data_IF_962316244419
#
_entry.id   IF_962316244419
#
_cell.length_a   1.000
_cell.length_b   1.000
_cell.length_c   1.000
_cell.angle_alpha   90.00
_cell.angle_beta   90.00
_cell.angle_gamma   90.00
#
_symmetry.space_group_name_H-M   'P 1'
#
loop_
_entity.id
_entity.type
_entity.pdbx_description
1 polymer ?
#
# COMPACT_ATOMS: atom_id res chain seq x y z
N UNK A 1 16.68 -0.58 5.31
CA UNK A 1 17.00 -0.07 3.69
C UNK A 1 16.57 1.15 3.55
N UNK A 2 17.33 1.99 2.20
CA UNK A 2 17.39 3.76 1.82
C UNK A 2 17.92 3.67 0.52
N UNK A 3 17.03 4.73 -0.08
CA UNK A 3 17.41 4.69 -1.63
C UNK A 3 17.16 6.28 -1.55
N UNK A 4 18.44 7.06 -2.50
CA UNK A 4 17.88 8.18 -2.57
C UNK A 4 17.76 9.26 -4.11
N UNK A 5 17.79 9.58 -4.62
CA UNK A 5 17.20 10.47 -5.64
C UNK A 5 17.61 9.63 -7.30
N UNK A 6 18.67 9.14 -7.39
CA UNK A 6 19.37 8.70 -8.34
C UNK A 6 19.13 7.31 -8.28
N UNK A 7 18.55 6.33 -7.60
CA UNK A 7 18.01 5.32 -7.49
C UNK A 7 16.68 5.37 -7.67
N UNK A 8 15.89 6.28 -7.09
CA UNK A 8 14.53 6.46 -7.03
C UNK A 8 14.04 7.30 -8.40
N UNK A 9 14.76 8.20 -8.68
CA UNK A 9 14.36 8.96 -10.24
C UNK A 9 14.84 8.05 -11.29
N UNK A 10 15.52 6.80 -11.31
CA UNK A 10 15.50 6.18 -12.25
C UNK A 10 14.84 4.52 -12.53
N UNK A 11 13.82 4.99 -13.42
CA UNK A 11 12.53 4.04 -13.62
C UNK A 11 13.00 2.72 -13.36
N UNK A 12 14.01 2.59 -14.37
CA UNK A 12 14.34 0.97 -14.67
C UNK A 12 14.62 0.73 -13.29
N UNK A 13 15.78 1.45 -12.77
CA UNK A 13 15.68 0.67 -11.47
C UNK A 13 14.71 0.68 -10.30
N UNK A 14 14.18 2.04 -10.29
CA UNK A 14 12.96 2.02 -9.16
C UNK A 14 11.74 0.59 -9.65
N UNK A 15 11.45 0.66 -11.08
CA UNK A 15 10.67 -0.58 -10.65
C UNK A 15 10.57 -1.85 -10.57
N UNK A 16 12.07 -2.14 -10.46
CA UNK A 16 12.62 -3.47 -10.01
C UNK A 16 12.60 -3.69 -8.67
N UNK A 17 13.17 -2.43 -7.76
CA UNK A 17 12.83 -2.55 -5.89
C UNK A 17 11.38 -2.49 -5.56
N UNK A 18 11.42 -3.78 -5.01
CA UNK A 18 9.71 -4.10 -4.26
C UNK A 18 10.10 -3.46 -2.76
N UNK A 19 8.46 -3.16 -2.55
CA UNK A 19 8.64 -3.12 -0.77
C UNK A 19 7.03 -3.99 -0.11
N UNK A 20 7.35 -4.51 0.89
CA UNK A 20 5.95 -5.55 1.51
C UNK A 20 5.81 -5.28 2.37
N UNK A 21 4.18 -5.07 2.87
CA UNK A 21 4.26 -4.82 4.30
C UNK A 21 2.74 -6.12 4.18
N UNK A 22 2.70 -6.62 5.69
CA UNK A 22 1.99 -7.64 5.75
C UNK A 22 0.78 -7.77 7.45
N UNK A 23 -0.48 -8.03 7.05
CA UNK A 23 -1.00 -7.81 8.51
C UNK A 23 -1.07 -9.09 9.45
N UNK A 24 -0.16 -9.96 9.30
CA UNK A 24 -0.33 -11.09 10.38
C UNK A 24 -1.37 -12.25 10.40
N UNK A 25 -2.16 -11.80 9.28
CA UNK A 25 -3.51 -12.43 8.87
C UNK A 25 -3.21 -13.21 7.27
N UNK A 26 -2.42 -13.09 6.52
CA UNK A 26 -2.09 -13.37 5.12
C UNK A 26 -2.87 -12.36 4.05
N UNK A 27 -3.26 -11.05 4.55
CA UNK A 27 -3.08 -9.63 3.86
C UNK A 27 -2.10 -8.98 3.56
N UNK A 28 -2.16 -8.51 2.61
CA UNK A 28 -0.97 -7.66 2.59
C UNK A 28 -1.27 -6.07 1.87
N UNK A 29 -0.13 -5.45 1.98
CA UNK A 29 0.38 -4.46 0.77
C UNK A 29 1.84 -4.30 0.20
N UNK A 30 1.68 -4.13 -1.34
CA UNK A 30 2.88 -4.51 -1.95
C UNK A 30 2.99 -3.74 -3.18
N UNK A 31 4.13 -2.65 -3.64
CA UNK A 31 4.68 -2.20 -4.75
C UNK A 31 5.84 -2.19 -4.97
N UNK A 32 6.24 -1.55 -6.07
CA UNK A 32 7.33 -0.97 -6.69
C UNK A 32 7.86 0.61 -5.35
N UNK A 33 9.02 0.79 -5.45
CA UNK A 33 9.78 1.88 -4.70
C UNK A 33 9.10 3.26 -5.92
N UNK A 34 8.81 3.22 -7.15
CA UNK A 34 8.56 4.21 -8.03
C UNK A 34 6.94 4.16 -7.83
N UNK A 35 6.26 3.30 -6.82
CA UNK A 35 4.51 3.49 -6.81
C UNK A 35 4.09 2.95 -8.06
N UNK A 36 4.65 2.19 -8.97
CA UNK A 36 4.15 1.60 -10.53
C UNK A 36 4.05 0.77 -9.68
N UNK A 37 2.77 -0.29 -10.17
CA UNK A 37 2.60 -1.00 -10.33
C UNK A 37 2.87 -2.68 -11.56
N UNK A 38 3.99 -3.41 -11.75
CA UNK A 38 4.39 -4.07 -12.42
C UNK A 38 3.24 -5.69 -12.20
N UNK A 39 2.98 -5.96 -11.26
CA UNK A 39 2.40 -7.28 -11.15
C UNK A 39 1.11 -7.21 -10.71
N UNK A 40 0.53 -8.08 -10.55
CA UNK A 40 -1.51 -8.65 -10.73
C UNK A 40 -1.48 -8.59 -9.31
N UNK A 41 -0.30 -8.94 -8.35
CA UNK A 41 -0.44 -8.90 -6.71
C UNK A 41 0.07 -7.56 -6.27
N UNK A 42 0.61 -6.38 -7.05
CA UNK A 42 0.54 -4.86 -6.16
C UNK A 42 -0.96 -4.84 -5.80
N UNK A 43 -0.81 -4.06 -4.86
CA UNK A 43 -1.60 -3.78 -4.19
C UNK A 43 -1.50 -2.62 -2.78
N UNK A 44 -2.56 -1.49 -2.34
CA UNK A 44 -2.46 -0.51 -1.23
C UNK A 44 -3.49 -1.57 -0.22
N UNK A 45 -4.28 -2.48 -0.73
CA UNK A 45 -4.68 -3.39 0.24
C UNK A 45 -5.43 -4.55 -0.23
N UNK A 46 -4.43 -5.76 -0.31
CA UNK A 46 -4.48 -7.12 -0.56
C UNK A 46 -5.34 -7.69 0.73
N UNK A 47 -6.68 -8.07 0.66
CA UNK A 47 -7.45 -8.07 1.85
C UNK A 47 -7.35 -9.76 1.89
N UNK A 48 -7.00 -10.80 3.16
CA UNK A 48 -7.34 -12.13 3.09
C UNK A 48 -8.67 -12.04 3.36
N UNK A 49 -9.76 -12.53 2.86
CA UNK A 49 -11.20 -12.73 3.24
C UNK A 49 -11.44 -14.00 4.18
N UNK A 50 -10.06 -14.93 4.01
CA UNK A 50 -10.47 -16.14 4.36
C UNK A 50 -9.04 -16.72 5.75
N UNK A 51 -8.92 -15.88 6.42
CA UNK A 51 -7.28 -15.71 7.19
C UNK A 51 -6.78 -16.83 7.21
N UNK A 52 -5.72 -17.47 6.36
CA UNK A 52 -4.81 -16.94 5.96
C UNK A 52 -4.82 -16.31 3.98
N UNK A 53 -5.79 -16.97 3.76
CA UNK A 53 -5.81 -17.10 2.15
C UNK A 53 -7.61 -16.41 2.07
N UNK A 54 -7.45 -16.53 0.36
CA UNK A 54 -8.89 -15.91 0.04
C UNK A 54 -8.47 -14.51 -0.35
N UNK A 55 -7.57 -14.37 -0.58
CA UNK A 55 -7.08 -13.24 -1.47
C UNK A 55 -7.14 -12.32 -2.38
N UNK A 56 -7.85 -10.91 -2.05
CA UNK A 56 -8.44 -10.11 -3.10
C UNK A 56 -8.01 -8.69 -3.11
N UNK A 57 -7.50 -8.34 -4.31
CA UNK A 57 -6.92 -6.87 -4.69
C UNK A 57 -8.30 -6.22 -4.31
N UNK A 58 -8.61 -5.25 -3.70
CA UNK A 58 -9.93 -4.19 -3.02
C UNK A 58 -9.06 -2.79 -3.34
N UNK A 59 -7.58 -2.30 -3.20
CA UNK A 59 -7.38 -1.23 -3.35
C UNK A 59 -6.49 -1.47 -4.08
N UNK A 60 -5.79 -1.08 -5.20
CA UNK A 60 -4.54 -1.40 -6.18
C UNK A 60 -3.70 -0.17 -6.18
N UNK A 61 -4.17 1.29 -5.92
CA UNK A 61 -3.77 2.17 -5.92
C UNK A 61 -4.05 3.29 -5.39
N UNK A 62 -3.74 4.28 -5.31
CA UNK A 62 -3.89 5.83 -5.15
C UNK A 62 -3.48 6.75 -6.08
N UNK A 63 -4.13 7.19 -6.19
CA UNK A 63 -3.54 8.16 -7.74
C UNK A 63 -3.14 9.61 -6.70
N UNK A 64 -2.13 10.25 -6.85
CA UNK A 64 -1.72 11.22 -6.03
C UNK A 64 -1.62 12.65 -6.74
N UNK A 65 -2.44 13.45 -6.43
CA UNK A 65 -2.08 15.17 -7.65
C UNK A 65 -1.81 16.11 -5.75
N UNK A 66 -0.73 16.76 -6.34
CA UNK A 66 -0.39 18.00 -5.61
C UNK A 66 -0.06 19.31 -6.12
N UNK A 67 -1.24 20.18 -5.48
CA UNK A 67 -1.66 21.15 -5.75
C UNK A 67 -0.79 22.52 -5.30
N UNK A 68 0.77 22.98 -5.82
CA UNK A 68 1.49 24.69 -4.89
C UNK A 68 0.96 25.40 -5.67
N UNK A 69 0.50 26.34 -4.95
CA UNK A 69 -0.20 27.49 -5.83
C UNK A 69 -1.31 27.38 -6.71
N UNK A 70 -0.74 27.73 -8.12
CA UNK A 70 -1.07 27.31 -9.48
C UNK A 70 -0.55 26.33 -9.85
N UNK A 71 0.61 25.80 -9.55
CA UNK A 71 1.49 24.54 -10.09
C UNK A 71 0.78 22.98 -9.82
N UNK A 72 0.46 22.10 -10.42
CA UNK A 72 0.17 20.75 -10.14
C UNK A 72 1.39 19.79 -10.50
N UNK A 73 0.94 19.08 -9.19
CA UNK A 73 2.25 18.22 -9.74
C UNK A 73 1.57 16.46 -9.31
N UNK A 74 1.35 15.95 -10.75
CA UNK A 74 1.07 14.01 -10.32
C UNK A 74 2.35 13.29 -10.12
N UNK A 75 2.26 12.87 -8.70
CA UNK A 75 3.26 12.11 -7.65
C UNK A 75 2.91 10.51 -7.94
N UNK A 76 1.69 9.76 -8.78
CA UNK A 76 1.56 8.79 -9.09
C UNK A 76 2.98 8.25 -10.22
N UNK A 77 2.46 7.42 -10.10
CA UNK A 77 3.53 6.58 -11.78
C UNK A 77 2.25 5.77 -12.04
N UNK A 78 2.36 5.41 -13.63
CA UNK A 78 1.81 3.80 -14.14
C UNK A 78 2.36 3.98 -15.71
N UNK A 79 2.36 2.63 -15.75
CA UNK A 79 2.76 1.87 -17.50
C UNK A 79 1.03 2.00 -17.87
N UNK A 80 1.37 2.52 -18.66
CA UNK A 80 0.49 2.46 -20.31
C UNK A 80 0.75 1.57 -21.28
N UNK A 81 0.34 1.46 -22.28
CA UNK A 81 0.68 0.71 -23.83
C UNK A 81 1.51 2.31 -24.57
N UNK A 82 3.02 1.66 -24.62
CA UNK A 82 3.88 3.03 -25.24
C UNK A 82 3.93 4.33 -24.37
N UNK A 83 3.67 3.99 -22.74
CA UNK A 83 3.46 5.69 -22.65
C UNK A 83 3.96 5.09 -20.78
N UNK A 84 4.15 6.16 -19.97
CA UNK A 84 4.36 6.20 -18.61
C UNK A 84 3.33 7.34 -18.09
N UNK A 85 2.63 7.28 -17.25
CA UNK A 85 2.00 8.17 -16.90
C UNK A 85 0.97 8.15 -15.90
N UNK A 86 1.25 8.91 -15.01
CA UNK A 86 1.79 10.02 -14.72
C UNK A 86 3.69 9.82 -14.71
N UNK A 87 4.58 10.40 -14.68
CA UNK A 87 5.96 10.22 -14.70
C UNK A 87 6.36 10.81 -12.86
N UNK A 88 5.20 10.40 -12.04
CA UNK A 88 5.48 11.25 -10.52
C UNK A 88 6.71 10.15 -9.99
N UNK A 89 7.30 9.47 -10.31
CA UNK A 89 8.72 9.22 -9.75
C UNK A 89 10.03 9.84 -10.10
N UNK A 90 9.99 11.25 -10.91
CA UNK A 90 10.67 12.11 -11.29
C UNK A 90 10.69 13.04 -9.77
N UNK A 91 9.65 12.70 -9.19
CA UNK A 91 9.32 14.00 -7.67
C UNK A 91 10.24 12.91 -6.70
N UNK A 92 10.10 11.63 -7.18
CA UNK A 92 10.72 11.17 -5.81
C UNK A 92 11.80 10.78 -5.33
N UNK A 93 12.60 11.80 -4.50
CA UNK A 93 13.54 12.12 -4.05
C UNK A 93 14.30 11.19 -3.08
N UNK A 94 13.62 10.54 -1.68
CA UNK A 94 13.94 9.59 -1.47
C UNK A 94 12.82 8.36 -0.89
N UNK A 95 13.37 7.10 -0.71
CA UNK A 95 12.60 6.06 -0.44
C UNK A 95 13.46 5.15 0.74
N UNK A 96 12.57 4.99 1.60
CA UNK A 96 13.11 4.37 3.08
C UNK A 96 12.22 2.92 3.44
N UNK A 97 12.68 1.70 4.04
CA UNK A 97 11.80 0.87 4.20
C UNK A 97 11.28 0.45 6.14
N UNK A 98 12.52 1.42 6.58
CA UNK A 98 12.05 1.24 8.02
C UNK A 98 12.43 2.44 8.63
N UNK A 99 11.06 2.45 9.97
CA UNK A 99 11.03 1.20 10.12
C UNK A 99 9.48 0.95 9.48
N UNK A 100 9.15 1.72 8.26
CA UNK A 100 7.65 1.40 7.74
C UNK A 100 8.46 2.13 6.02
N UNK A 101 7.87 1.74 5.17
CA UNK A 101 7.94 1.87 3.67
C UNK A 101 7.47 3.67 3.70
N UNK A 102 8.20 4.54 3.38
CA UNK A 102 8.35 6.00 3.39
C UNK A 102 8.65 6.94 2.10
N UNK A 103 8.47 7.40 1.60
CA UNK A 103 8.46 7.97 -0.12
C UNK A 103 9.00 9.62 0.85
N UNK A 104 9.80 10.44 -0.07
CA UNK A 104 10.15 11.76 0.14
C UNK A 104 9.96 12.46 -1.65
N UNK A 105 8.64 13.33 -1.70
CA UNK A 105 8.42 13.97 -2.85
C UNK A 105 8.79 14.91 -3.07
N UNK A 106 9.60 15.74 -3.95
CA UNK A 106 10.45 16.96 -4.04
C UNK A 106 9.52 17.81 -5.72
N UNK A 107 8.35 18.50 -5.05
CA UNK A 107 7.71 19.14 -6.09
C UNK A 107 7.50 20.65 -5.80
N UNK A 108 8.12 20.84 -6.52
CA UNK A 108 8.66 22.77 -6.46
C UNK A 108 9.64 23.09 -5.13
N UNK A 109 8.74 24.06 -4.50
CA UNK A 109 9.75 24.35 -2.84
C UNK A 109 8.70 23.71 -2.22
N UNK A 110 8.07 22.37 -2.44
CA UNK A 110 7.56 21.75 -1.59
C UNK A 110 8.68 20.23 -1.22
N UNK A 111 8.36 19.48 -0.13
CA UNK A 111 9.14 17.97 0.38
C UNK A 111 7.74 17.58 1.25
N UNK A 112 7.07 16.46 0.19
CA UNK A 112 6.23 16.12 0.48
C UNK A 112 6.60 14.57 1.24
N UNK A 113 6.21 14.16 2.59
CA UNK A 113 6.45 12.49 3.04
C UNK A 113 5.10 11.87 2.96
N UNK A 114 4.92 10.68 1.89
CA UNK A 114 4.33 9.59 2.33
C UNK A 114 4.61 8.83 3.41
N UNK A 115 3.92 8.06 4.10
CA UNK A 115 4.25 7.11 4.76
C UNK A 115 2.85 5.57 4.98
N UNK A 116 3.51 4.06 4.47
CA UNK A 116 2.54 3.36 4.04
C UNK A 116 2.61 2.06 5.47
N UNK A 117 1.93 1.61 6.08
CA UNK A 117 1.96 0.42 6.96
C UNK A 117 0.74 -0.57 6.50
N UNK A 118 0.54 -1.41 7.20
CA UNK A 118 -0.41 -2.28 7.92
C UNK A 118 -0.61 -2.69 8.83
N UNK A 119 -1.79 -2.60 9.45
CA UNK A 119 -2.16 -2.95 10.54
C UNK A 119 -2.38 -4.13 11.03
N UNK A 120 -1.57 -4.68 11.90
CA UNK A 120 -1.99 -6.37 12.61
C UNK A 120 -2.99 -6.75 13.03
N UNK A 121 -3.22 -7.95 12.31
CA UNK A 121 -4.32 -8.68 12.74
C UNK A 121 -5.63 -8.45 11.78
N UNK A 122 -5.78 -7.48 10.84
CA UNK A 122 -6.76 -6.88 10.30
C UNK A 122 -5.77 -6.41 8.85
N UNK A 123 -7.55 -6.55 7.39
CA UNK A 123 -7.36 -6.40 6.65
C UNK A 123 -7.41 -4.44 6.58
N UNK A 124 -6.50 -3.66 7.15
CA UNK A 124 -6.32 -2.34 6.88
C UNK A 124 -4.49 -2.01 6.32
N UNK A 125 -5.15 -0.92 5.87
CA UNK A 125 -3.73 -0.34 5.37
C UNK A 125 -3.69 1.43 5.46
N UNK A 126 -2.85 1.69 6.46
CA UNK A 126 -2.69 3.05 7.16
C UNK A 126 -1.70 3.97 6.23
N UNK A 127 -2.41 4.62 5.53
CA UNK A 127 -1.26 6.15 5.15
C UNK A 127 -0.97 6.82 5.72
N UNK A 128 0.00 8.26 5.22
CA UNK A 128 -0.57 9.54 6.16
C UNK A 128 0.53 10.47 4.66
N UNK A 129 0.40 11.62 4.44
CA UNK A 129 0.73 12.39 3.87
C UNK A 129 1.16 13.74 4.54
N UNK A 130 2.17 14.36 5.14
CA UNK A 130 2.50 15.13 5.70
C UNK A 130 3.80 16.23 4.53
N UNK A 131 3.66 17.32 5.28
CA UNK A 131 4.93 18.39 4.69
C UNK A 131 6.23 18.14 5.79
N UNK A 132 7.30 18.37 5.59
CA UNK A 132 8.60 18.27 5.91
C UNK A 132 9.16 19.25 5.70
N UNK A 133 8.76 20.38 5.15
CA UNK A 133 9.21 21.72 5.41
C UNK A 133 7.71 22.59 5.69
N UNK A 134 7.89 24.01 5.80
CA UNK A 134 7.10 25.18 6.42
C UNK A 134 6.64 25.54 5.03
N UNK A 135 5.96 25.28 3.49
CA UNK A 135 5.63 26.74 2.24
C UNK A 135 5.16 27.80 2.75
N UNK A 136 5.25 28.85 1.94
CA UNK A 136 4.72 29.80 2.48
C UNK A 136 3.24 30.12 1.08
N UNK A 137 3.07 28.85 0.15
CA UNK A 137 1.92 28.49 -1.20
C UNK A 137 1.14 27.96 -0.28
N UNK A 138 -0.19 28.02 -0.43
CA UNK A 138 -1.43 26.84 -0.20
C UNK A 138 -0.32 25.59 -0.92
N UNK A 139 -0.84 24.71 -0.17
CA UNK A 139 -0.81 22.78 -0.87
C UNK A 139 -1.62 21.88 -0.45
N UNK A 140 -2.96 21.90 -1.81
CA UNK A 140 -3.85 20.99 -1.31
C UNK A 140 -3.38 19.49 -2.12
N UNK A 141 -3.33 18.49 -1.50
CA UNK A 141 -3.91 16.75 -1.82
C UNK A 141 -4.71 16.40 -2.39
N UNK A 142 -5.00 15.93 -3.72
CA UNK A 142 -5.80 15.34 -4.14
C UNK A 142 -5.92 13.92 -4.47
N UNK A 143 -6.68 13.30 -3.90
CA UNK A 143 -6.33 12.02 -3.70
C UNK A 143 -7.56 10.79 -4.82
N UNK A 144 -6.96 9.81 -5.32
CA UNK A 144 -7.85 9.59 -6.34
C UNK A 144 -7.79 7.94 -5.77
N UNK A 145 -8.80 7.08 -5.06
CA UNK A 145 -8.26 5.65 -4.54
C UNK A 145 -8.82 5.44 -6.37
N UNK A 146 -7.57 3.57 -6.64
CA UNK A 146 -8.23 2.97 -7.96
C UNK A 146 -8.32 1.97 -6.92
N UNK A 147 -9.38 1.35 -7.37
CA UNK A 147 -10.04 0.00 -7.19
C UNK A 147 -9.95 -0.94 -7.96
N UNK A 148 -9.86 -2.38 -7.24
CA UNK A 148 -9.65 -3.42 -8.42
C UNK A 148 -10.56 -4.51 -8.33
N UNK A 149 -11.19 -4.40 -6.33
CA UNK A 149 -11.66 -6.02 -6.77
C UNK A 149 -11.95 -7.08 -7.24
N UNK A 150 -11.09 -7.80 -6.89
CA UNK A 150 -10.62 -9.06 -7.77
C UNK A 150 -10.05 -10.09 -7.42
N UNK A 151 -10.21 -11.00 -7.47
CA UNK A 151 -8.92 -12.20 -7.41
C UNK A 151 -7.87 -11.81 -7.64
N UNK A 152 -6.29 -12.00 -6.35
CA UNK A 152 -5.39 -11.49 -6.55
C UNK A 152 -4.64 -12.55 -7.81
N UNK A 153 -4.97 -13.74 -8.46
CA UNK A 153 -4.51 -14.58 -9.63
C UNK A 153 -5.44 -14.18 -10.74
N UNK A 154 -6.30 -12.77 -10.66
CA UNK A 154 -7.05 -12.56 -11.75
C UNK A 154 -6.54 -10.82 -12.27
N UNK A 155 -7.14 -10.51 -13.04
CA UNK A 155 -7.06 -9.38 -13.58
C UNK A 155 -8.98 -8.74 -13.39
N UNK A 156 -8.77 -7.19 -13.68
CA UNK A 156 -10.57 -6.93 -14.28
C UNK A 156 -10.14 -5.97 -15.32
N UNK A 157 -11.43 -5.69 -15.62
CA UNK A 157 -11.52 -4.75 -16.59
C UNK A 157 -12.86 -4.12 -16.50
N UNK A 158 -13.22 -2.82 -17.52
CA UNK A 158 -14.33 -2.26 -17.15
C UNK A 158 -15.41 -2.94 -17.69
N UNK A 159 -16.24 -2.63 -16.76
CA UNK A 159 -18.45 -3.65 -16.61
C UNK A 159 -19.01 -2.76 -16.78
N UNK A 160 -20.25 -3.15 -16.98
CA UNK A 160 -21.45 -2.76 -16.77
C UNK A 160 -21.91 -3.17 -15.11
N UNK A 161 -21.62 -4.63 -14.73
CA UNK A 161 -21.98 -4.80 -13.66
C UNK A 161 -21.06 -4.37 -11.74
N UNK A 162 -20.42 -3.35 -12.31
CA UNK A 162 -19.94 -2.85 -11.29
C UNK A 162 -21.16 -1.56 -10.44
N UNK A 163 -21.18 -2.35 -9.24
CA UNK A 163 -21.75 -0.62 -8.37
C UNK A 163 -21.04 0.52 -8.11
N UNK A 164 -21.68 1.30 -9.06
CA UNK A 164 -21.19 2.53 -8.82
C UNK A 164 -21.16 3.48 -7.54
N UNK A 165 -22.05 3.46 -6.68
CA UNK A 165 -22.62 3.70 -5.56
C UNK A 165 -21.45 3.87 -4.65
N UNK A 166 -21.11 5.19 -4.03
CA UNK A 166 -20.55 5.73 -3.11
C UNK A 166 -20.84 6.13 -1.82
N UNK A 167 -20.92 5.84 -0.37
CA UNK A 167 -21.67 5.92 0.75
C UNK A 167 -20.80 6.51 1.39
N UNK A 168 -20.97 7.80 2.10
CA UNK A 168 -20.01 8.82 3.07
C UNK A 168 -20.93 8.37 4.18
N UNK A 169 -19.55 8.86 4.91
CA UNK A 169 -20.01 8.91 6.40
C UNK A 169 -19.46 10.10 6.81
N UNK A 170 -19.39 10.49 8.24
CA UNK A 170 -18.56 11.93 8.33
C UNK A 170 -17.09 12.22 8.43
N UNK A 171 -16.39 10.66 8.25
CA UNK A 171 -14.86 10.44 8.37
C UNK A 171 -14.58 8.81 7.36
N UNK A 172 -15.65 8.58 6.81
CA UNK A 172 -15.33 7.97 5.17
C UNK A 172 -16.05 8.08 4.39
N UNK A 173 -15.29 7.35 3.33
CA UNK A 173 -15.83 6.88 2.32
C UNK A 173 -16.05 5.53 2.13
N UNK A 174 -16.89 4.75 1.70
CA UNK A 174 -17.01 3.54 1.17
C UNK A 174 -17.60 3.23 -0.36
N UNK A 175 -16.93 1.69 -1.06
CA UNK A 175 -17.94 1.09 -1.68
C UNK A 175 -17.91 -0.56 -1.72
N UNK A 176 -18.50 -0.76 -2.32
CA UNK A 176 -18.97 -2.36 -2.35
C UNK A 176 -19.44 -2.61 -3.42
N UNK A 177 -18.36 -2.19 -4.99
CA UNK A 177 -18.75 -3.00 -6.08
C UNK A 177 -19.39 -3.89 -6.83
N UNK A 178 -19.13 -4.73 -6.30
CA UNK A 178 -19.82 -6.43 -6.60
C UNK A 178 -20.14 -7.28 -4.79
N UNK A 179 -21.15 -7.78 -5.22
CA UNK A 179 -21.80 -8.51 -4.35
C UNK A 179 -21.12 -10.14 -3.97
N UNK A 180 -20.64 -10.21 -2.95
CA UNK A 180 -19.97 -11.22 -2.30
C UNK A 180 -18.80 -10.87 -1.68
N UNK A 181 -18.30 -9.48 -2.42
CA UNK A 181 -17.02 -9.07 -1.87
C UNK A 181 -17.20 -8.20 -0.62
N UNK A 182 -15.93 -7.85 0.22
CA UNK A 182 -16.35 -7.30 1.75
C UNK A 182 -16.56 -5.77 1.10
N UNK A 183 -16.74 -4.61 1.81
CA UNK A 183 -16.55 -2.97 1.84
C UNK A 183 -15.59 -2.89 1.41
N UNK A 184 -15.04 -1.87 1.17
CA UNK A 184 -13.49 -1.32 1.37
C UNK A 184 -13.77 0.14 1.97
N UNK A 185 -13.69 0.60 2.73
CA UNK A 185 -13.61 2.00 3.44
C UNK A 185 -12.20 2.29 3.37
N UNK A 186 -12.28 4.38 2.84
CA UNK A 186 -11.37 4.84 3.28
C UNK A 186 -11.89 5.68 4.11
N UNK A 187 -11.15 4.91 5.67
CA UNK A 187 -11.36 6.50 6.65
C UNK A 187 -10.65 7.21 6.94
N UNK A 188 -10.80 8.82 6.62
CA UNK A 188 -9.68 10.15 6.74
C UNK A 188 -10.02 10.83 7.74
N UNK A 189 -9.17 11.66 8.12
CA UNK A 189 -9.10 12.74 9.16
C UNK A 189 -9.39 14.76 8.66
N UNK A 190 -9.66 14.52 7.69
CA UNK A 190 -9.86 15.94 6.91
C UNK A 190 -10.27 16.16 5.49
N UNK A 191 -10.55 14.96 4.91
CA UNK A 191 -11.45 15.56 3.48
C UNK A 191 -12.62 15.50 3.51
N UNK A 192 -12.71 16.79 2.14
CA UNK A 192 -13.93 17.00 1.74
C UNK A 192 -13.96 15.31 0.40
N UNK A 193 -15.06 14.69 0.10
CA UNK A 193 -15.37 13.74 -0.98
C UNK A 193 -16.44 14.20 -2.01
N UNK A 194 -16.05 13.50 -3.44
CA UNK A 194 -16.61 14.11 -4.15
C UNK A 194 -16.92 12.68 -5.42
N UNK A 195 -17.99 12.18 -5.03
CA UNK A 195 -18.62 11.56 -6.17
C UNK A 195 -18.85 11.70 -7.59
N UNK A 196 -17.74 11.15 -8.74
CA UNK A 196 -17.69 11.15 -10.29
C UNK A 196 -17.20 10.12 -10.86
N UNK A 197 -17.26 8.89 -10.10
CA UNK A 197 -16.22 7.92 -10.37
C UNK A 197 -16.26 7.25 -12.35
N UNK A 198 -14.90 7.18 -12.57
CA UNK A 198 -14.42 6.99 -14.19
C UNK A 198 -14.07 5.63 -13.81
N UNK A 199 -13.95 4.88 -15.29
CA UNK A 199 -12.74 4.30 -15.35
C UNK A 199 -11.33 4.67 -15.93
N UNK A 200 -10.16 4.25 -15.23
CA UNK A 200 -8.93 4.35 -15.32
C UNK A 200 -8.61 2.65 -16.52
N UNK A 201 -8.27 3.17 -18.03
CA UNK A 201 -8.00 1.84 -18.60
C UNK A 201 -6.39 1.46 -19.15
N UNK A 202 -6.36 0.60 -19.54
CA UNK A 202 -5.54 -0.32 -19.70
C UNK A 202 -4.00 -0.23 -18.93
N UNK A 203 -3.79 -0.29 -17.76
CA UNK A 203 -2.92 -0.47 -17.30
C UNK A 203 -2.28 -1.43 -17.52
N UNK A 204 -0.78 -1.73 -17.46
CA UNK A 204 0.20 -2.64 -18.25
C UNK A 204 0.91 -3.02 -17.04
N UNK A 205 1.18 -4.29 -16.64
CA UNK A 205 2.07 -5.28 -15.46
C UNK A 205 2.95 -5.48 -16.42
N UNK A 206 4.48 -5.17 -16.61
CA UNK A 206 5.56 -5.86 -17.30
C UNK A 206 5.52 -7.24 -16.55
N UNK A 207 5.85 -7.17 -15.51
CA UNK A 207 6.17 -8.38 -14.92
C UNK A 207 5.39 -9.51 -15.19
N UNK A 208 4.03 -9.18 -15.48
CA UNK A 208 3.39 -10.44 -15.89
C UNK A 208 3.08 -10.64 -17.58
N UNK A 209 3.47 -9.83 -18.54
CA UNK A 209 3.86 -9.90 -19.78
C UNK A 209 4.99 -10.29 -20.01
N UNK A 210 6.57 -10.28 -19.13
CA UNK A 210 7.54 -10.87 -18.96
C UNK A 210 7.28 -12.60 -18.71
N UNK A 211 5.95 -13.13 -18.01
CA UNK A 211 5.36 -14.14 -17.40
C UNK A 211 4.69 -14.78 -18.70
N UNK A 212 4.48 -13.89 -19.67
CA UNK A 212 3.50 -14.35 -20.50
C UNK A 212 1.97 -14.57 -20.23
N UNK A 213 2.05 -13.79 -19.36
CA UNK A 213 -0.12 -13.68 -18.59
C UNK A 213 -0.63 -12.71 -19.25
N UNK A 214 -1.96 -12.74 -18.97
CA UNK A 214 -2.71 -10.90 -19.07
C UNK A 214 -1.80 -10.05 -18.16
N UNK A 215 -1.68 -9.05 -18.32
CA UNK A 215 -1.08 -7.75 -17.97
C UNK A 215 -1.46 -6.79 -18.61
N UNK A 216 -2.99 -6.49 -19.09
CA UNK A 216 -3.80 -5.11 -19.03
C UNK A 216 -5.32 -4.91 -18.04
N UNK A 217 -5.21 -4.26 -17.43
CA UNK A 217 -5.84 -4.13 -16.30
C UNK A 217 -6.59 -2.86 -16.45
N UNK A 218 -7.68 -2.93 -16.22
CA UNK A 218 -8.63 -1.60 -16.35
C UNK A 218 -8.90 -1.12 -14.15
N UNK A 219 -8.98 -0.13 -14.20
CA UNK A 219 -9.00 0.26 -12.20
C UNK A 219 -10.15 1.41 -12.72
N UNK A 220 -11.51 1.41 -11.50
CA UNK A 220 -12.30 1.93 -11.52
C UNK A 220 -11.93 3.02 -10.07
N UNK A 221 -12.17 4.45 -10.53
CA UNK A 221 -12.31 5.51 -9.57
C UNK A 221 -13.35 5.64 -9.17
N UNK A 222 -13.51 5.32 -7.86
CA UNK A 222 -15.28 6.38 -7.09
C UNK A 222 -15.57 7.17 -6.70
N UNK A 223 -14.22 8.17 -5.97
CA UNK A 223 -14.40 9.73 -5.45
C UNK A 223 -12.89 10.09 -5.33
N UNK A 224 -13.24 11.19 -5.34
CA UNK A 224 -11.71 11.72 -4.92
C UNK A 224 -11.82 12.55 -3.33
N UNK A 225 -10.62 12.45 -3.17
CA UNK A 225 -10.41 13.07 -1.52
C UNK A 225 -9.34 14.72 -2.29
N UNK A 226 -9.79 15.73 -0.95
CA UNK A 226 -8.92 16.90 -0.76
C UNK A 226 -8.56 17.15 0.57
N UNK A 227 -7.42 17.28 0.73
CA UNK A 227 -6.57 17.69 1.84
C UNK A 227 -6.02 19.22 1.79
N UNK A 228 -6.07 20.04 2.50
CA UNK A 228 -5.04 21.62 3.11
C UNK A 228 -4.01 20.45 3.73
N UNK A 229 -2.69 20.67 3.02
CA UNK A 229 -1.53 19.95 3.62
C UNK A 229 -0.85 21.12 4.80
N UNK A 230 -1.14 22.37 5.19
CA UNK A 230 -0.74 22.91 5.86
C UNK A 230 -1.68 23.58 7.18
N UNK A 231 -3.22 23.20 6.98
CA UNK A 231 -3.51 22.70 7.96
C UNK A 231 -3.33 21.98 8.94
N UNK A 232 -2.85 20.33 8.21
CA UNK A 232 -2.56 19.15 9.40
C UNK A 232 -2.04 18.27 8.51
N UNK A 233 -1.41 17.23 8.40
CA UNK A 233 -1.34 16.06 7.69
C UNK A 233 -2.29 15.31 7.78
N UNK A 234 -2.44 14.81 6.27
CA UNK A 234 -3.44 13.49 5.33
C UNK A 234 -3.61 12.44 6.25
N UNK A 235 -4.49 12.15 6.86
CA UNK A 235 -4.45 10.31 7.74
C UNK A 235 -5.34 9.57 6.97
N UNK A 236 -5.07 8.15 6.66
CA UNK A 236 -6.02 7.69 5.85
C UNK A 236 -6.12 6.20 6.30
N UNK A 237 -7.36 5.19 6.24
CA UNK A 237 -7.55 4.14 6.55
C UNK A 237 -7.67 3.12 5.79
N UNK A 238 -7.42 2.88 4.89
CA UNK A 238 -8.41 1.58 3.89
C UNK A 238 -8.15 0.40 4.51
N UNK A 239 -9.50 0.18 4.54
CA UNK A 239 -9.86 -0.74 5.57
C UNK A 239 -11.13 -1.64 5.22
N UNK A 240 -11.43 -2.80 5.20
CA UNK A 240 -12.52 -4.01 5.61
C UNK A 240 -13.43 -3.78 6.43
N UNK A 241 -13.20 -2.74 7.09
CA UNK A 241 -14.64 -2.49 8.47
C UNK A 241 -14.05 -0.95 8.66
N UNK A 242 -14.98 -0.08 9.17
CA UNK A 242 -15.09 1.09 10.04
C UNK A 242 -13.62 1.33 10.28
N UNK A 243 -13.09 2.89 10.64
CA UNK A 243 -11.89 2.75 11.32
C UNK A 243 -11.87 4.36 11.71
N UNK A 244 -11.51 4.65 13.05
CA UNK A 244 -10.97 6.20 13.23
C UNK A 244 -10.06 6.17 12.55
N UNK A 245 -9.71 7.42 11.51
CA UNK A 245 -8.83 7.84 11.31
C UNK A 245 -7.74 8.72 11.68
N UNK A 246 -8.45 9.14 13.20
CA UNK A 246 -8.18 9.99 14.05
C UNK A 246 -7.28 9.11 15.19
N UNK A 247 -7.18 7.66 15.00
CA UNK A 247 -6.34 7.15 15.45
C UNK A 247 -4.56 6.27 14.92
N UNK A 248 -4.38 7.30 13.81
CA UNK A 248 -3.10 6.96 13.07
C UNK A 248 -1.99 6.77 13.88
N UNK A 249 -1.86 7.95 14.30
CA UNK A 249 -0.67 8.29 15.44
C UNK A 249 -0.46 6.99 16.40
N UNK A 250 -1.46 6.86 17.21
CA UNK A 250 -1.90 5.73 17.99
C UNK A 250 -1.49 3.88 17.24
N UNK A 251 -1.92 3.47 16.23
CA UNK A 251 -1.59 2.59 15.56
C UNK A 251 -0.23 2.76 14.66
N UNK A 252 -0.06 3.52 14.64
CA UNK A 252 1.42 3.70 14.09
C UNK A 252 2.75 3.27 15.53
N UNK A 253 2.29 4.17 16.17
CA UNK A 253 3.29 4.13 17.53
C UNK A 253 3.19 2.72 17.95
N UNK A 254 1.76 1.67 18.13
CA UNK A 254 2.03 0.52 18.22
C UNK A 254 2.73 -0.60 17.61
N UNK A 255 2.54 -0.44 16.35
CA UNK A 255 3.27 -0.94 14.90
C UNK A 255 4.80 -0.56 14.95
N UNK A 256 5.80 0.77 15.34
CA UNK A 256 6.91 0.75 15.79
C UNK A 256 7.25 0.15 16.81
N UNK A 257 6.31 0.08 18.04
CA UNK A 257 6.66 -0.53 19.37
C UNK A 257 6.65 -1.85 19.04
N UNK A 258 5.86 -2.39 18.52
CA UNK A 258 5.81 -4.12 17.77
C UNK A 258 7.36 -4.20 16.80
N UNK A 259 7.33 -3.77 16.20
CA UNK A 259 8.70 -3.90 15.24
C UNK A 259 10.01 -4.11 15.65
N UNK A 260 9.97 -2.80 16.87
CA UNK A 260 10.94 -3.06 18.25
C UNK A 260 11.30 -3.80 19.39
N UNK A 261 10.03 -4.87 19.45
CA UNK A 261 9.87 -5.69 20.27
C UNK A 261 10.26 -6.79 19.42
N UNK A 262 10.11 -6.95 18.63
CA UNK A 262 10.68 -8.16 17.60
C UNK A 262 12.07 -8.45 17.59
N UNK A 263 12.91 -7.05 17.43
CA UNK A 263 14.68 -7.28 17.38
C UNK A 263 14.92 -6.91 18.63
N UNK A 264 14.53 -7.25 19.83
CA UNK A 264 14.80 -7.09 21.21
C UNK A 264 15.51 -8.05 21.81
N UNK A 265 16.86 -7.60 22.39
CA UNK A 265 17.60 -8.47 22.83
C UNK A 265 19.00 -8.98 21.60
N UNK A 266 18.37 -8.21 20.08
CA UNK A 266 19.33 -8.31 19.43
C UNK A 266 20.36 -6.64 18.76
N UNK A 267 20.02 -5.87 19.90
CA UNK A 267 20.90 -4.70 19.28
C UNK A 267 21.83 -4.07 19.26
N UNK A 268 22.30 -4.81 19.73
CA UNK A 268 24.22 -5.32 18.98
C UNK A 268 24.74 -5.97 18.05
N UNK A 269 23.31 -6.37 17.63
CA UNK A 269 23.79 -7.07 15.95
C UNK A 269 23.96 -5.94 14.98
N UNK A 270 24.49 -6.45 13.76
CA UNK A 270 24.40 -5.97 12.49
C UNK A 270 23.02 -5.63 12.16
N UNK A 271 23.27 -4.60 11.20
CA UNK A 271 21.49 -4.16 10.53
C UNK A 271 20.50 -5.54 9.34
N UNK A 272 21.51 -6.01 8.90
CA UNK A 272 21.40 -7.17 8.49
C UNK A 272 20.88 -8.39 9.16
N UNK A 273 20.72 -8.55 10.31
CA UNK A 273 20.58 -9.31 11.49
C UNK A 273 19.08 -8.99 11.46
N UNK A 274 19.37 -7.71 11.87
CA UNK A 274 17.96 -7.34 12.18
C UNK A 274 17.12 -6.78 11.26
N UNK A 275 17.12 -6.97 10.12
CA UNK A 275 16.57 -6.84 9.19
C UNK A 275 15.73 -8.41 8.86
N UNK A 276 16.31 -9.36 8.55
CA UNK A 276 16.09 -10.84 8.95
C UNK A 276 15.09 -10.83 9.77
N UNK A 277 15.36 -10.46 11.21
CA UNK A 277 13.84 -10.56 12.35
C UNK A 277 12.78 -10.05 11.72
N UNK A 278 13.01 -8.88 11.54
CA UNK A 278 11.89 -7.88 10.76
C UNK A 278 11.12 -8.85 10.13
N UNK A 279 12.02 -9.19 8.47
CA UNK A 279 11.43 -10.02 7.58
C UNK A 279 10.68 -11.13 7.83
N UNK A 280 11.53 -11.87 8.43
CA UNK A 280 10.87 -13.57 9.40
C UNK A 280 9.60 -13.36 9.74
N UNK A 281 9.57 -11.85 10.45
CA UNK A 281 7.72 -12.09 10.59
C UNK A 281 6.73 -11.70 9.99
N UNK A 282 6.94 -11.17 8.63
CA UNK A 282 6.25 -10.99 7.58
C UNK A 282 5.57 -12.83 7.43
N UNK A 283 6.10 -13.73 7.86
CA UNK A 283 5.62 -14.87 7.00
C UNK A 283 5.04 -15.43 8.21
N UNK A 284 4.90 -15.32 9.23
CA UNK A 284 4.20 -16.21 10.68
C UNK A 284 2.83 -15.27 10.81
N UNK A 285 1.75 -15.87 10.31
CA UNK A 285 0.48 -15.69 10.12
C UNK A 285 -0.65 -16.50 11.40
N UNK A 286 -1.70 -16.07 11.46
CA UNK A 286 -2.92 -16.49 12.13
C UNK A 286 -3.43 -17.24 11.00
N UNK A 287 -4.07 -18.28 12.03
CA UNK A 287 -5.05 -19.21 10.95
C UNK A 287 -6.03 -19.49 12.61
N UNK A 288 -7.28 -19.26 11.94
CA UNK A 288 -8.63 -18.72 12.85
C UNK A 288 -7.96 -18.42 14.36
N UNK A 289 -8.51 -18.87 15.62
CA UNK A 289 -8.78 -18.14 16.51
C UNK A 289 -7.03 -18.11 17.04
N UNK A 290 -6.90 -19.11 17.33
CA UNK A 290 -5.19 -19.54 18.40
C UNK A 290 -4.38 -20.48 17.40
N UNK A 291 -4.50 -20.55 16.71
CA UNK A 291 -3.48 -20.87 15.78
C UNK A 291 -2.54 -20.07 14.93
N UNK A 292 -1.35 -20.23 14.59
CA UNK A 292 -0.65 -19.80 13.60
C UNK A 292 -0.06 -20.60 12.31
N UNK A 293 0.38 -20.02 10.89
CA UNK A 293 0.90 -20.91 9.99
C UNK A 293 2.28 -19.93 9.60
N UNK A 294 3.11 -20.49 8.42
CA UNK A 294 4.22 -19.91 7.95
C UNK A 294 3.50 -19.94 6.13
N UNK A 295 3.20 -18.51 5.96
CA UNK A 295 3.07 -18.28 4.31
C UNK A 295 4.41 -18.88 3.86
N UNK A 296 4.17 -19.67 2.82
CA UNK A 296 6.13 -19.94 1.97
C UNK A 296 6.22 -18.88 1.21
N UNK A 297 6.10 -17.98 0.83
CA UNK A 297 5.96 -16.72 0.21
C UNK A 297 5.22 -15.36 0.04
N UNK A 298 5.40 -14.57 -0.49
CA UNK A 298 4.18 -13.98 -1.13
C UNK A 298 4.94 -12.96 -2.31
N UNK A 299 3.54 -12.80 -3.12
CA UNK A 299 2.54 -12.66 -3.21
C UNK A 299 1.93 -14.44 -3.44
N UNK A 300 3.04 -15.55 -4.27
CA UNK A 300 1.80 -16.73 -4.96
C UNK A 300 1.39 -17.79 -3.94
N UNK A 301 2.78 -18.16 -2.56
CA UNK A 301 2.70 -19.14 -2.47
C UNK A 301 1.19 -18.86 -0.64
N UNK A 302 1.10 -20.06 -0.35
CA UNK A 302 0.11 -20.32 0.79
C UNK A 302 0.77 -21.01 1.66
N UNK A 303 0.21 -21.71 2.55
CA UNK A 303 1.07 -22.07 3.71
C UNK A 303 1.50 -24.16 3.10
N UNK A 304 2.81 -24.08 3.34
CA UNK A 304 3.31 -24.99 2.19
C UNK A 304 4.23 -26.07 3.67
N UNK A 305 3.78 -27.14 4.18
CA UNK A 305 4.31 -28.08 5.26
C UNK A 305 5.72 -28.14 5.38
N UNK A 306 6.58 -28.14 3.50
CA UNK A 306 7.92 -28.58 3.33
C UNK A 306 8.87 -27.11 4.22
N UNK A 307 8.12 -26.36 3.19
CA UNK A 307 9.20 -25.01 3.38
C UNK A 307 8.47 -24.08 5.09
N UNK A 308 7.59 -24.63 5.23
CA UNK A 308 7.63 -24.11 6.78
C UNK A 308 8.57 -25.14 7.75
N UNK A 309 8.96 -26.30 7.22
CA UNK A 309 10.15 -27.41 8.63
C UNK A 309 11.16 -26.72 8.41
N UNK A 310 11.60 -26.13 6.90
CA UNK A 310 12.79 -25.60 6.21
C UNK A 310 13.01 -24.41 7.15
N UNK A 311 12.35 -23.44 6.89
CA UNK A 311 12.19 -22.17 7.87
C UNK A 311 11.95 -22.05 9.14
N UNK A 312 11.52 -22.81 9.81
CA UNK A 312 11.16 -22.57 11.22
C UNK A 312 11.81 -22.75 11.75
N UNK A 313 13.02 -23.08 11.90
CA UNK A 313 14.51 -22.62 13.18
C UNK A 313 14.61 -21.13 12.59
N UNK A 314 14.80 -20.39 11.69
CA UNK A 314 14.82 -18.67 11.38
C UNK A 314 13.79 -18.10 11.90
N UNK A 315 12.34 -18.88 11.67
CA UNK A 315 11.43 -18.12 12.19
C UNK A 315 11.02 -17.66 13.08
N UNK A 316 11.23 -18.64 14.23
CA UNK A 316 10.63 -19.04 15.34
C UNK A 316 11.73 -19.09 16.51
N UNK A 317 12.46 -20.24 16.09
CA UNK A 317 13.74 -20.84 17.24
C UNK A 317 14.32 -20.15 17.50
N UNK A 318 15.35 -19.22 16.14
CA UNK A 318 16.06 -18.25 16.58
C UNK A 318 15.64 -17.19 17.08
N UNK A 319 14.31 -16.39 16.97
CA UNK A 319 14.05 -15.36 17.31
C UNK A 319 13.30 -15.37 18.22
N UNK A 320 12.93 -16.85 18.88
CA UNK A 320 12.17 -17.02 20.35
C UNK A 320 10.50 -16.66 20.38
N UNK A 321 9.91 -17.30 19.36
CA UNK A 321 8.57 -16.64 18.60
C UNK A 321 7.74 -17.59 19.06
#
# INVERSE_FOLDING_TARGET
>A
MKFDQNVCTDLSQARRKEWLETNGIGGFASSTIAGMNTRRYHGLLVAATRPPVGRTVLLSKIEERLRVGDAIYDLSTNQYPGAIHPNGYGYLSEFRLDPMPTFVYRAGNVLLEKTVFMIQGENSTALRYRLLNNPETDVRLELLPLIAFRDYHSLTHANPALNREVQTGPAWCAVRPYEGLPNLFLNHDGGAAQSGGDWYHNFEYEEERERGLDYHEDLYNPFALWFNLRERAACLIASTEVRDAGSFEKVREAEVRRRQDLVQGWEASDGFVRDLLLAADQFIVRRGEDRKTVIAGYPWFTDWGRDTMIALPGLALIPRR
#
